data_IF_214855510291
#
_entry.id   IF_214855510291
#
_cell.length_a   1.000
_cell.length_b   1.000
_cell.length_c   1.000
_cell.angle_alpha   90.00
_cell.angle_beta   90.00
_cell.angle_gamma   90.00
#
_symmetry.space_group_name_H-M   'P 1'
#
loop_
_entity.id
_entity.type
_entity.pdbx_description
1 polymer ?
#
# COMPACT_ATOMS: atom_id res chain seq x y z
N UNK A 1 -9.96 -15.92 -12.14
CA UNK A 1 -10.39 -14.99 -11.16
C UNK A 1 -11.14 -13.80 -11.54
N UNK A 2 -12.29 -14.39 -12.50
CA UNK A 2 -12.98 -12.58 -12.92
C UNK A 2 -13.03 -11.35 -11.94
N UNK A 3 -13.90 -12.25 -11.05
CA UNK A 3 -14.51 -11.44 -10.06
C UNK A 3 -13.68 -10.43 -8.98
N UNK A 4 -12.67 -10.61 -9.12
CA UNK A 4 -11.77 -9.94 -8.43
C UNK A 4 -10.52 -8.92 -9.31
N UNK A 5 -10.73 -9.21 -10.48
CA UNK A 5 -9.99 -8.60 -11.62
C UNK A 5 -9.54 -6.82 -11.05
N UNK A 6 -10.57 -6.24 -11.27
CA UNK A 6 -10.43 -5.04 -11.04
C UNK A 6 -9.67 -4.44 -9.45
N UNK A 7 -9.58 -4.82 -8.77
CA UNK A 7 -9.01 -4.67 -7.80
C UNK A 7 -7.64 -4.86 -7.67
N UNK A 8 -7.24 -6.29 -8.17
CA UNK A 8 -6.22 -6.46 -8.79
C UNK A 8 -4.95 -5.75 -9.67
N UNK A 9 -5.71 -5.13 -10.90
CA UNK A 9 -5.03 -4.21 -11.70
C UNK A 9 -5.10 -2.79 -11.06
N UNK A 10 -6.09 -2.55 -10.32
CA UNK A 10 -5.93 -1.26 -9.20
C UNK A 10 -4.50 -0.80 -8.59
N UNK A 11 -4.80 -2.07 -7.69
CA UNK A 11 -3.90 -2.23 -6.92
C UNK A 11 -2.29 -2.37 -7.85
N UNK A 12 -1.72 -3.14 -8.60
CA UNK A 12 -0.77 -3.58 -9.44
C UNK A 12 -0.79 -2.12 -10.08
N UNK A 13 -1.69 -1.36 -10.47
CA UNK A 13 -1.43 0.53 -11.43
C UNK A 13 -1.11 0.58 -10.18
N UNK A 14 -1.56 1.07 -8.86
CA UNK A 14 -1.34 1.87 -7.65
C UNK A 14 0.22 1.37 -7.10
N UNK A 15 0.64 0.61 -7.45
CA UNK A 15 2.57 -0.68 -6.77
C UNK A 15 3.27 0.36 -8.63
N UNK A 16 3.16 0.42 -9.42
CA UNK A 16 3.73 0.87 -10.68
C UNK A 16 3.87 2.68 -10.46
N UNK A 17 2.74 2.89 -10.12
CA UNK A 17 2.15 4.19 -10.46
C UNK A 17 3.22 5.44 -9.18
N UNK A 18 3.50 4.61 -8.04
CA UNK A 18 3.94 4.72 -6.94
C UNK A 18 5.06 4.55 -7.09
N UNK A 19 5.79 3.84 -7.80
CA UNK A 19 7.30 3.39 -8.11
C UNK A 19 7.62 4.79 -8.82
N UNK A 20 7.24 5.17 -9.82
CA UNK A 20 7.39 6.33 -10.76
C UNK A 20 7.02 7.71 -9.98
N UNK A 21 5.90 7.31 -8.87
CA UNK A 21 5.90 8.93 -8.33
C UNK A 21 6.46 9.02 -6.90
N UNK A 22 7.56 7.95 -6.34
CA UNK A 22 8.33 8.20 -5.75
C UNK A 22 9.60 8.49 -6.31
N UNK A 23 9.96 7.81 -7.09
CA UNK A 23 11.25 7.89 -8.42
C UNK A 23 11.53 9.83 -8.87
N UNK A 24 10.32 10.03 -8.79
CA UNK A 24 10.06 11.86 -9.17
C UNK A 24 10.30 12.66 -7.76
N UNK A 25 9.61 12.18 -6.69
CA UNK A 25 9.95 12.63 -6.02
C UNK A 25 11.35 12.81 -4.93
N UNK A 26 11.95 11.65 -5.30
CA UNK A 26 13.15 11.82 -4.96
C UNK A 26 14.42 12.60 -6.01
N UNK A 27 13.70 12.83 -7.07
CA UNK A 27 14.80 13.56 -8.02
C UNK A 27 14.36 14.53 -7.32
N UNK A 28 13.05 15.13 -7.39
CA UNK A 28 12.97 17.01 -7.10
C UNK A 28 11.84 17.12 -5.84
N UNK A 29 12.45 16.40 -4.40
CA UNK A 29 11.60 16.22 -3.62
C UNK A 29 11.10 17.98 -3.12
N UNK A 30 10.05 18.06 -3.16
CA UNK A 30 8.75 18.94 -2.95
C UNK A 30 7.48 18.49 -2.83
N UNK A 31 6.60 19.30 -1.91
CA UNK A 31 5.37 18.95 -1.47
C UNK A 31 4.26 18.61 -3.28
N UNK A 32 4.62 19.27 -4.50
CA UNK A 32 4.08 19.04 -5.67
C UNK A 32 4.60 17.55 -6.12
N UNK A 33 6.00 17.12 -5.93
CA UNK A 33 6.34 15.64 -6.50
C UNK A 33 5.26 14.80 -5.36
N UNK A 34 5.94 15.49 -3.88
CA UNK A 34 5.13 14.20 -2.86
C UNK A 34 3.74 13.94 -3.40
N UNK A 35 2.85 14.55 -4.09
CA UNK A 35 1.78 14.28 -4.05
C UNK A 35 1.55 13.54 -5.28
N UNK A 36 2.42 13.43 -6.21
CA UNK A 36 2.24 12.14 -7.05
C UNK A 36 3.27 11.18 -6.61
N UNK A 37 3.88 10.90 -5.46
CA UNK A 37 3.96 9.78 -4.62
C UNK A 37 2.70 9.28 -4.13
N UNK A 38 2.27 10.21 -3.18
CA UNK A 38 1.37 9.70 -2.29
C UNK A 38 -0.21 9.10 -3.24
N UNK A 39 -0.58 9.94 -4.11
CA UNK A 39 -1.90 9.56 -4.94
C UNK A 39 -2.03 7.89 -5.42
N UNK A 40 -0.76 7.47 -6.09
CA UNK A 40 -0.57 6.32 -6.68
C UNK A 40 -0.48 5.52 -5.23
N UNK A 41 -0.04 5.66 -4.45
CA UNK A 41 -0.03 4.65 -3.42
C UNK A 41 -1.28 4.53 -2.16
N UNK A 42 -1.96 5.45 -2.47
CA UNK A 42 -3.60 5.63 -1.55
C UNK A 42 -4.34 4.73 -2.64
N UNK A 43 -4.44 4.66 -3.69
CA UNK A 43 -4.71 3.26 -5.13
C UNK A 43 -4.38 2.26 -4.80
N UNK A 44 -2.77 2.38 -4.54
CA UNK A 44 -2.51 0.52 -4.26
C UNK A 44 -2.99 0.08 -2.95
N UNK A 45 -3.31 0.73 -1.56
CA UNK A 45 -3.41 0.08 -0.89
C UNK A 45 -5.07 0.04 -0.64
N UNK A 46 -5.92 0.67 -1.40
CA UNK A 46 -7.61 0.71 -1.82
C UNK A 46 -7.87 -0.71 -2.46
N UNK A 47 -6.80 -0.94 -3.50
CA UNK A 47 -6.88 -2.06 -4.22
C UNK A 47 -6.26 -3.55 -3.27
N UNK A 48 -5.56 -3.18 -2.63
CA UNK A 48 -4.97 -4.54 -1.58
C UNK A 48 -5.98 -4.75 -0.77
N UNK A 49 -6.43 -3.55 0.00
CA UNK A 49 -7.46 -4.03 1.33
C UNK A 49 -8.80 -4.66 0.12
N UNK A 50 -9.04 -3.91 -1.12
CA UNK A 50 -10.69 -4.73 -1.61
C UNK A 50 -10.11 -5.97 -2.09
N UNK A 51 -8.61 -6.54 -2.20
CA UNK A 51 -8.56 -7.70 -2.43
C UNK A 51 -8.42 -8.70 -1.35
N UNK A 52 -8.03 -8.42 -0.30
CA UNK A 52 -8.24 -9.02 1.40
C UNK A 52 -9.90 -8.90 1.61
N UNK A 53 -10.91 -8.38 1.21
CA UNK A 53 -12.27 -8.35 2.00
C UNK A 53 -12.61 -8.87 0.50
N UNK A 54 -12.28 -9.22 -0.49
CA UNK A 54 -13.11 -10.22 -1.40
C UNK A 54 -12.43 -11.82 -1.13
N UNK A 55 -11.42 -11.24 -0.81
CA UNK A 55 -10.75 -13.77 -0.61
C UNK A 55 -11.23 -13.72 0.94
N UNK A 56 -11.67 -12.97 2.00
CA UNK A 56 -11.84 -13.00 3.18
C UNK A 56 -13.16 -13.02 3.72
N UNK A 57 -13.94 -12.31 3.25
CA UNK A 57 -15.40 -11.81 3.95
C UNK A 57 -16.12 -12.04 2.13
N UNK A 58 -16.45 -10.84 1.27
CA UNK A 58 -17.65 -11.37 0.71
C UNK A 58 -16.89 -10.36 -0.90
N UNK A 59 -16.66 -10.94 -1.89
CA UNK A 59 -16.89 -10.70 -3.56
C UNK A 59 -17.55 -9.41 -3.67
N UNK A 60 -18.78 -9.69 -3.58
CA UNK A 60 -19.54 -8.35 -3.74
C UNK A 60 -19.58 -7.21 -3.08
N UNK A 61 -19.18 -7.10 -1.60
CA UNK A 61 -18.77 -6.33 -1.08
C UNK A 61 -17.33 -5.75 -1.25
N UNK A 62 -16.03 -6.25 -2.06
CA UNK A 62 -15.09 -5.83 -2.27
C UNK A 62 -15.79 -4.93 -3.49
N UNK A 63 -16.09 -5.30 -4.70
CA UNK A 63 -16.79 -4.45 -5.79
C UNK A 63 -17.48 -3.59 -5.49
N UNK A 64 -18.61 -3.47 -4.50
CA UNK A 64 -18.95 -2.00 -3.96
C UNK A 64 -18.13 -0.87 -3.44
N UNK A 65 -16.71 -1.90 -2.26
CA UNK A 65 -16.10 -0.63 -1.77
C UNK A 65 -14.93 0.00 -3.04
N UNK A 66 -14.71 -0.77 -3.06
CA UNK A 66 -13.50 -0.72 -4.62
C UNK A 66 -13.53 0.83 -5.35
N UNK A 67 -14.28 1.69 -5.62
CA UNK A 67 -14.11 3.21 -5.99
C UNK A 67 -14.60 4.25 -4.80
N UNK A 68 -14.98 3.61 -3.57
CA UNK A 68 -15.48 4.21 -2.83
C UNK A 68 -14.05 4.22 -1.64
N UNK A 69 -13.20 3.60 -1.86
CA UNK A 69 -11.79 3.46 -1.54
C UNK A 69 -11.24 4.07 -2.19
N UNK A 70 -10.89 4.32 -3.38
CA UNK A 70 -10.05 4.87 -4.52
C UNK A 70 -10.32 6.21 -3.91
N UNK A 71 -11.87 6.87 -4.15
CA UNK A 71 -12.12 8.01 -4.38
C UNK A 71 -11.91 8.63 -2.74
N UNK A 72 -11.83 8.27 -1.71
CA UNK A 72 -11.53 8.00 -0.82
C UNK A 72 -10.00 8.36 -0.29
N UNK A 73 -8.92 7.71 -0.95
CA UNK A 73 -7.52 7.56 -1.09
C UNK A 73 -7.94 9.49 -1.68
N UNK A 74 -7.93 9.34 -3.10
CA UNK A 74 -7.73 10.40 -4.05
C UNK A 74 -8.18 11.67 -2.73
N UNK A 75 -9.24 11.78 -2.28
CA UNK A 75 -9.78 12.81 -1.45
C UNK A 75 -8.32 13.43 -0.21
N UNK A 76 -8.39 12.14 0.19
CA UNK A 76 -7.17 12.52 1.62
C UNK A 76 -6.11 13.00 1.23
N UNK A 77 -5.48 12.79 -0.07
CA UNK A 77 -4.38 13.35 -0.74
C UNK A 77 -4.46 15.04 -0.92
N UNK A 78 -5.60 15.32 -1.77
CA UNK A 78 -6.04 16.78 -1.77
C UNK A 78 -6.37 17.33 -0.75
N UNK A 79 -6.92 17.32 0.42
CA UNK A 79 -7.16 17.47 1.31
C UNK A 79 -5.74 18.01 1.96
N UNK A 80 -5.00 17.23 2.26
CA UNK A 80 -3.51 17.37 2.68
C UNK A 80 -2.86 18.76 1.81
N UNK A 81 -3.02 18.06 0.74
CA UNK A 81 -2.40 19.40 -0.62
C UNK A 81 -2.70 20.78 -0.50
N UNK A 82 -4.20 20.95 -0.62
CA UNK A 82 -5.16 22.25 -0.40
C UNK A 82 -4.62 22.75 1.25
N UNK A 83 -4.40 21.32 2.56
CA UNK A 83 -4.40 22.52 3.67
C UNK A 83 -2.80 22.49 3.34
N UNK A 84 -1.77 22.04 3.16
CA UNK A 84 -0.37 22.04 3.18
C UNK A 84 -0.35 23.50 2.29
N UNK A 85 -0.57 24.07 1.22
CA UNK A 85 -0.48 25.07 0.62
C UNK A 85 -1.14 26.45 1.37
N UNK A 86 -2.14 25.81 2.22
CA UNK A 86 -2.50 27.03 3.36
C UNK A 86 -1.77 27.43 4.84
N UNK A 87 -0.56 26.05 4.51
CA UNK A 87 0.46 26.28 5.32
C UNK A 87 -0.06 25.49 6.97
N UNK A 88 -1.23 24.42 6.88
CA UNK A 88 -1.35 23.59 7.91
C UNK A 88 -1.05 21.91 8.07
N UNK A 89 -0.65 21.32 6.75
CA UNK A 89 -0.39 20.54 6.08
C UNK A 89 -1.21 19.08 6.84
N UNK A 90 -2.26 18.73 7.02
CA UNK A 90 -3.22 17.96 7.32
C UNK A 90 -3.27 16.55 6.92
N UNK A 91 -2.42 15.55 8.12
CA UNK A 91 -2.29 14.54 7.49
C UNK A 91 -3.39 13.29 7.77
N UNK A 92 -4.05 13.93 8.48
CA UNK A 92 -4.82 12.47 9.83
C UNK A 92 -5.83 11.86 8.71
N UNK A 93 -6.35 12.39 7.43
CA UNK A 93 -7.06 11.73 6.75
C UNK A 93 -6.62 10.58 5.93
N UNK A 94 -5.30 11.02 5.63
CA UNK A 94 -4.09 10.33 5.01
C UNK A 94 -3.74 9.20 5.42
N UNK A 95 -3.38 9.80 6.91
CA UNK A 95 -3.06 8.76 8.13
C UNK A 95 -3.88 7.43 8.28
N UNK A 96 -5.01 7.70 8.07
CA UNK A 96 -6.38 6.63 8.34
C UNK A 96 -6.47 5.82 6.78
N UNK A 97 -6.18 6.46 6.09
CA UNK A 97 -6.42 5.53 4.65
C UNK A 97 -4.86 4.43 4.51
N UNK A 98 -3.40 5.21 5.14
CA UNK A 98 -2.97 4.11 5.37
C UNK A 98 -2.65 3.24 5.88
N UNK A 99 -3.09 3.74 7.57
CA UNK A 99 -2.57 2.88 8.29
C UNK A 99 -4.00 2.03 8.92
N UNK A 100 -5.04 2.43 8.67
CA UNK A 100 -6.14 1.66 9.25
C UNK A 100 -6.20 0.29 8.58
N UNK A 101 -6.42 0.37 7.18
CA UNK A 101 -6.48 -0.92 6.67
C UNK A 101 -5.09 -2.20 7.07
N UNK A 102 -3.98 -1.52 7.16
CA UNK A 102 -2.77 -2.36 7.79
C UNK A 102 -3.44 -2.87 9.50
N UNK A 103 -4.13 -2.26 10.19
CA UNK A 103 -4.62 -3.00 11.41
C UNK A 103 -5.85 -3.67 11.22
N UNK A 104 -6.74 -3.46 9.99
CA UNK A 104 -8.07 -4.33 10.03
C UNK A 104 -7.81 -5.64 9.30
N UNK A 105 -6.32 -5.80 8.36
CA UNK A 105 -5.87 -6.89 7.63
C UNK A 105 -6.02 -7.78 8.53
N UNK A 106 -4.83 -7.69 9.45
CA UNK A 106 -4.22 -8.94 10.59
C UNK A 106 -5.79 -9.02 11.35
N UNK A 107 -6.45 -8.32 11.73
CA UNK A 107 -7.77 -8.64 12.30
C UNK A 107 -8.39 -9.74 11.49
N UNK A 108 -8.79 -9.37 9.98
CA UNK A 108 -9.89 -10.40 9.27
C UNK A 108 -8.46 -11.82 8.85
N UNK A 109 -7.50 -11.27 9.09
CA UNK A 109 -6.30 -12.66 8.47
C UNK A 109 -6.37 -13.79 10.16
N UNK A 110 -6.58 -13.39 11.17
CA UNK A 110 -6.93 -13.99 12.08
C UNK A 110 -8.27 -14.75 12.78
N UNK A 111 -9.52 -13.57 12.11
CA UNK A 111 -10.75 -14.26 12.53
C UNK A 111 -11.59 -15.18 11.23
N UNK A 112 -10.86 -14.84 9.90
CA UNK A 112 -11.64 -15.61 8.88
C UNK A 112 -10.61 -16.10 8.12
N UNK A 113 -11.06 -17.81 7.56
CA UNK A 113 -10.29 -18.59 6.74
C UNK A 113 -10.26 -17.83 5.03
N UNK A 114 -9.60 -17.39 4.72
CA UNK A 114 -9.63 -17.30 2.86
C UNK A 114 -10.96 -18.50 1.86
N UNK A 115 -11.21 -17.58 1.45
CA UNK A 115 -12.59 -18.15 0.61
C UNK A 115 -11.82 -18.62 -0.59
N UNK A 116 -10.63 -17.72 -1.05
CA UNK A 116 -10.18 -18.00 -2.16
C UNK A 116 -8.14 -17.47 -1.61
N UNK A 117 -7.31 -18.57 -2.23
CA UNK A 117 -5.87 -18.55 -1.96
C UNK A 117 -5.48 -18.89 -0.78
N UNK A 118 -4.45 -18.21 -0.56
CA UNK A 118 -3.91 -18.58 0.72
C UNK A 118 -3.75 -17.05 1.97
N UNK A 119 -4.15 -17.21 3.01
CA UNK A 119 -4.22 -16.18 4.26
C UNK A 119 -2.06 -16.14 4.40
N UNK A 120 -1.52 -17.26 4.06
CA UNK A 120 0.08 -16.59 4.19
C UNK A 120 0.85 -15.79 3.24
N UNK A 121 -0.10 -15.74 2.52
CA UNK A 121 0.30 -14.30 1.06
C UNK A 121 0.28 -13.34 2.15
N UNK A 122 -0.70 -13.36 2.56
CA UNK A 122 -1.05 -11.87 3.14
C UNK A 122 -0.49 -11.48 4.64
N UNK A 123 -0.42 -12.51 5.43
CA UNK A 123 0.31 -12.02 6.62
C UNK A 123 2.36 -11.96 6.07
N UNK A 124 2.72 -12.66 4.41
CA UNK A 124 4.10 -12.07 4.16
C UNK A 124 3.77 -10.64 3.91
N UNK A 125 2.85 -9.79 3.60
CA UNK A 125 2.52 -8.69 2.55
C UNK A 125 2.25 -7.57 3.86
N UNK A 126 2.29 -7.67 4.97
CA UNK A 126 2.54 -7.10 6.23
C UNK A 126 3.66 -7.67 6.97
N UNK A 127 3.97 -8.68 6.66
CA UNK A 127 5.77 -8.56 7.24
C UNK A 127 6.58 -8.30 6.76
N UNK A 128 6.33 -7.75 5.00
CA UNK A 128 7.40 -7.02 4.39
C UNK A 128 7.17 -5.58 4.32
N UNK A 129 5.56 -5.02 4.84
CA UNK A 129 5.43 -3.85 5.03
C UNK A 129 5.66 -3.48 6.13
N UNK A 130 5.36 -3.76 7.27
CA UNK A 130 5.96 -3.91 8.67
C UNK A 130 7.59 -3.59 8.53
N UNK A 131 8.59 -4.58 8.24
CA UNK A 131 10.13 -3.95 8.08
C UNK A 131 10.34 -3.23 7.20
N UNK A 132 9.83 -3.10 6.34
CA UNK A 132 9.75 -1.35 5.61
C UNK A 132 9.73 -0.43 6.44
N UNK A 133 9.05 -0.01 7.27
CA UNK A 133 8.51 0.81 8.42
C UNK A 133 9.17 0.91 9.18
N UNK A 134 9.96 -0.48 9.94
CA UNK A 134 11.25 -0.46 10.43
C UNK A 134 12.37 0.21 10.00
N UNK A 135 12.80 -0.49 9.03
CA UNK A 135 13.81 0.58 8.47
C UNK A 135 13.93 1.73 8.43
N UNK A 136 12.83 2.04 7.76
CA UNK A 136 12.18 3.41 7.30
C UNK A 136 12.07 4.25 8.64
N UNK A 137 11.84 4.10 9.95
CA UNK A 137 12.05 4.51 11.19
C UNK A 137 13.63 4.65 11.83
N UNK A 138 14.52 3.49 11.25
CA UNK A 138 15.69 3.78 12.00
C UNK A 138 16.90 3.49 10.75
N UNK A 139 16.40 4.77 10.10
CA UNK A 139 16.93 5.18 8.51
C UNK A 139 18.70 5.12 9.10
N UNK A 140 18.94 6.16 9.61
CA UNK A 140 20.29 6.58 10.31
C UNK A 140 21.27 5.59 10.54
N UNK A 141 20.80 4.70 11.80
CA UNK A 141 20.93 3.90 13.11
C UNK A 141 21.41 2.27 11.92
N UNK A 142 20.21 2.16 10.63
CA UNK A 142 20.89 1.18 10.10
C UNK A 142 22.01 1.55 9.14
N UNK A 143 21.96 3.00 8.57
CA UNK A 143 23.47 3.52 7.20
C UNK A 143 24.85 3.29 8.70
N UNK A 144 24.49 3.96 9.86
CA UNK A 144 25.97 4.08 10.76
C UNK A 144 26.24 2.83 10.82
N UNK A 145 25.41 1.63 11.27
CA UNK A 145 25.94 0.40 11.38
C UNK A 145 26.39 -0.15 10.33
N UNK A 146 26.55 -0.19 9.14
CA UNK A 146 26.46 -0.85 7.95
C UNK A 146 27.22 0.17 7.04
N UNK A 147 27.17 0.85 7.12
CA UNK A 147 27.61 2.08 6.04
C UNK A 147 27.38 1.81 4.19
N UNK A 148 26.59 0.80 4.23
CA UNK A 148 26.54 0.24 2.51
C UNK A 148 25.08 0.69 2.18
N UNK A 149 24.11 0.52 3.16
CA UNK A 149 22.48 0.57 2.59
C UNK A 149 21.78 1.20 3.95
N UNK A 150 21.30 2.54 3.36
CA UNK A 150 20.16 3.35 4.46
C UNK A 150 18.87 2.43 5.30
N UNK A 151 18.23 2.75 6.11
CA UNK A 151 17.38 1.91 6.48
C UNK A 151 16.13 2.55 4.95
N UNK A 152 16.09 3.99 4.50
CA UNK A 152 15.17 4.29 3.50
C UNK A 152 15.36 3.23 1.91
N UNK A 153 16.70 3.02 1.49
CA UNK A 153 17.04 1.80 0.55
C UNK A 153 16.38 0.85 1.15
N UNK A 154 16.72 0.16 2.00
CA UNK A 154 15.71 -1.00 2.75
C UNK A 154 13.78 -0.92 3.11
N UNK A 155 13.42 0.32 3.00
CA UNK A 155 12.26 0.16 3.15
C UNK A 155 11.90 -0.12 1.64
N UNK A 156 12.21 0.64 0.31
CA UNK A 156 11.71 0.64 -0.72
C UNK A 156 12.13 -0.98 -0.80
N UNK A 157 13.03 -1.43 -0.69
CA UNK A 157 13.17 -2.91 -1.07
C UNK A 157 12.37 -4.11 -0.30
N UNK A 158 11.91 -3.77 1.36
CA UNK A 158 10.89 -4.41 1.52
C UNK A 158 9.45 -4.13 1.17
N UNK A 159 9.83 -3.19 1.00
CA UNK A 159 7.88 -2.19 0.63
C UNK A 159 7.65 -3.48 -0.84
N UNK A 160 8.92 -3.21 -1.96
CA UNK A 160 8.40 -3.75 -3.10
C UNK A 160 8.34 -5.32 -3.28
N UNK A 161 8.80 -5.72 -2.06
CA UNK A 161 8.83 -7.86 -1.99
C UNK A 161 7.05 -7.70 -1.54
N UNK A 162 6.44 -7.36 -0.66
CA UNK A 162 5.15 -6.84 -0.06
C UNK A 162 4.16 -7.36 -1.55
N UNK A 163 4.27 -6.47 -2.89
CA UNK A 163 3.75 -6.58 -3.98
C UNK A 163 4.11 -8.11 -5.15
N UNK A 164 5.39 -8.41 -4.55
CA UNK A 164 5.96 -9.21 -5.47
C UNK A 164 5.45 -10.86 -5.07
N UNK A 165 5.10 -11.12 -3.69
CA UNK A 165 4.68 -11.86 -3.18
C UNK A 165 3.15 -12.37 -3.50
N UNK A 166 2.13 -10.84 -3.51
CA UNK A 166 0.49 -11.07 -4.26
C UNK A 166 0.96 -11.42 -5.50
N UNK A 167 1.87 -11.15 -6.56
CA UNK A 167 2.09 -11.48 -7.65
C UNK A 167 2.68 -13.51 -7.80
N UNK A 168 3.61 -13.24 -7.12
CA UNK A 168 3.90 -14.80 -6.82
C UNK A 168 3.10 -15.47 -6.99
N UNK A 169 2.02 -15.61 -5.89
CA UNK A 169 0.42 -16.08 -5.42
C UNK A 169 -0.18 -16.27 -6.75
N UNK A 170 -0.51 -15.42 -7.33
CA UNK A 170 -1.30 -15.40 -8.66
C UNK A 170 -1.13 -16.00 -9.64
N UNK A 171 0.51 -16.24 -10.06
CA UNK A 171 1.12 -17.13 -10.68
C UNK A 171 0.79 -18.45 -10.57
N UNK A 172 1.18 -18.72 -9.58
CA UNK A 172 0.94 -20.08 -8.82
C UNK A 172 -0.87 -20.73 -8.81
N UNK A 173 -1.80 -19.77 -8.81
CA UNK A 173 -3.44 -19.90 -9.33
C UNK A 173 -4.07 -20.23 -10.13
N UNK A 174 -2.75 -19.71 -11.39
CA UNK A 174 -2.94 -20.26 -12.67
C UNK A 174 -2.66 -21.17 -13.81
N UNK A 175 -1.96 -21.84 -12.73
CA UNK A 175 -1.56 -23.51 -13.28
C UNK A 175 -2.19 -24.62 -12.45
#
# INVERSE_FOLDING_TARGET
>A
MPRLQAAYVVFFAGVLGTAFGSAYYHLDPNNASLVWDRVPMTVGFAGLFTIIIGEFVSVRLARLILAPLIGLGLFSVGYWAVTEAAGHGDLRLYAVVQFLPMLLVPVILLTRLPMIGSRSTFWLVIGFYAAAKVFEYFDEAVFSAGRLLSGHTLKHLFASLAPATVFYALTRRRG
#
